data_IF_370082394599
#
_entry.id   IF_370082394599
#
_cell.length_a   1.000
_cell.length_b   1.000
_cell.length_c   1.000
_cell.angle_alpha   90.00
_cell.angle_beta   90.00
_cell.angle_gamma   90.00
#
_symmetry.space_group_name_H-M   'P 1'
#
loop_
_entity.id
_entity.type
_entity.pdbx_description
1 polymer ?
#
# COMPACT_ATOMS: atom_id res chain seq x y z
N UNK A 1 -0.89 -8.94 7.06
CA UNK A 1 -1.28 -7.40 7.26
C UNK A 1 -0.39 -7.08 8.56
N UNK A 2 -0.83 -7.41 9.65
CA UNK A 2 -0.01 -6.82 11.04
C UNK A 2 1.80 -7.19 10.50
N UNK A 3 2.18 -7.31 9.41
CA UNK A 3 3.61 -7.59 9.09
C UNK A 3 3.85 -6.74 8.49
N UNK A 4 2.95 -6.52 7.35
CA UNK A 4 3.40 -5.51 6.48
C UNK A 4 3.28 -3.88 7.43
N UNK A 5 2.14 -3.54 8.60
CA UNK A 5 1.67 -2.45 9.49
C UNK A 5 3.58 -2.00 10.32
N UNK A 6 4.17 -3.31 10.72
CA UNK A 6 5.26 -3.32 11.47
C UNK A 6 6.44 -3.15 10.37
N UNK A 7 6.33 -3.18 9.13
CA UNK A 7 7.58 -3.14 8.18
C UNK A 7 7.27 -1.22 7.78
N UNK A 8 6.65 -0.90 7.57
CA UNK A 8 6.21 0.44 7.38
C UNK A 8 6.71 0.94 8.80
N UNK A 9 6.30 1.25 9.79
CA UNK A 9 6.55 1.47 11.20
C UNK A 9 8.16 1.92 11.02
N UNK A 10 8.83 0.42 11.29
CA UNK A 10 10.24 0.70 10.47
C UNK A 10 10.75 1.54 9.87
N UNK A 11 10.36 1.58 8.58
CA UNK A 11 10.32 2.18 7.64
C UNK A 11 10.00 3.59 7.84
N UNK A 12 9.24 3.88 8.20
CA UNK A 12 8.38 5.27 8.84
C UNK A 12 9.22 6.03 10.21
N UNK A 13 10.35 5.72 10.59
CA UNK A 13 10.99 5.71 12.24
C UNK A 13 9.78 5.69 13.32
N UNK A 14 8.32 4.55 12.95
CA UNK A 14 7.58 4.51 14.47
C UNK A 14 6.84 5.31 14.02
N UNK A 15 6.52 6.33 12.94
CA UNK A 15 5.38 7.26 12.23
C UNK A 15 4.56 6.57 11.62
N UNK A 16 3.23 7.03 11.27
CA UNK A 16 2.28 6.61 10.65
C UNK A 16 2.14 7.10 9.10
N UNK A 17 2.43 8.16 9.15
CA UNK A 17 2.31 8.83 8.23
C UNK A 17 3.77 10.15 7.82
N UNK A 18 4.06 10.81 6.56
CA UNK A 18 4.27 11.29 6.52
C UNK A 18 3.97 12.91 5.99
N UNK A 19 2.52 12.96 5.77
CA UNK A 19 1.65 14.62 5.34
C UNK A 19 2.04 15.62 6.54
N UNK A 20 1.64 16.61 6.67
CA UNK A 20 2.24 17.65 7.58
C UNK A 20 0.49 18.10 7.86
N UNK A 21 -0.33 17.08 8.67
CA UNK A 21 -1.52 17.38 9.09
C UNK A 21 -1.84 18.56 10.55
N UNK A 22 -0.62 18.75 10.90
CA UNK A 22 -0.65 19.24 12.30
C UNK A 22 -1.01 18.45 13.68
N UNK A 23 -1.06 19.18 14.43
CA UNK A 23 -1.36 18.24 15.96
C UNK A 23 -2.68 17.98 16.19
N UNK A 24 -3.54 18.55 15.36
CA UNK A 24 -5.40 18.41 16.15
C UNK A 24 -6.46 18.26 14.84
N UNK A 25 -5.85 17.04 14.39
CA UNK A 25 -6.64 16.67 12.73
C UNK A 25 -8.40 16.27 13.77
N UNK A 26 -9.41 16.60 13.46
CA UNK A 26 -10.59 16.20 13.81
C UNK A 26 -11.53 15.45 13.51
N UNK A 27 -10.98 15.13 12.01
CA UNK A 27 -12.27 13.43 11.22
C UNK A 27 -10.74 13.36 10.25
N UNK A 28 -10.78 11.60 10.70
CA UNK A 28 -9.28 10.66 9.53
C UNK A 28 -10.34 9.68 9.19
N UNK A 29 -10.13 9.48 7.60
CA UNK A 29 -10.32 8.05 7.32
C UNK A 29 -9.35 7.29 6.74
N UNK A 30 -9.34 5.89 6.79
CA UNK A 30 -8.15 5.18 6.91
C UNK A 30 -9.06 3.99 5.51
N UNK A 31 -8.53 4.33 4.47
CA UNK A 31 -9.54 3.88 3.26
C UNK A 31 -8.86 1.80 2.76
N UNK A 32 -9.02 1.01 2.84
CA UNK A 32 -8.80 -0.11 2.48
C UNK A 32 -7.84 -0.77 4.13
N UNK A 33 -9.03 -0.52 5.58
CA UNK A 33 -8.36 -0.49 6.59
C UNK A 33 -7.71 -1.52 7.10
N UNK A 34 -7.67 -2.57 6.28
CA UNK A 34 -7.69 -4.29 6.86
C UNK A 34 -8.04 -4.90 7.99
N UNK A 35 -6.95 -4.82 8.80
CA UNK A 35 -6.81 -5.37 10.20
C UNK A 35 -7.43 -4.03 11.14
N UNK A 36 -7.43 -3.08 10.76
CA UNK A 36 -7.51 -1.73 11.36
C UNK A 36 -6.33 -1.41 12.37
N UNK A 37 -5.33 -1.59 12.07
CA UNK A 37 -4.07 -1.41 13.11
C UNK A 37 -3.96 -0.03 12.95
N UNK A 38 -3.13 0.53 11.39
CA UNK A 38 -3.54 1.68 11.71
C UNK A 38 -4.44 2.57 11.70
N UNK A 39 -5.91 2.13 11.59
CA UNK A 39 -6.55 2.84 12.08
C UNK A 39 -6.52 2.82 14.03
N UNK A 40 -6.64 1.94 14.72
CA UNK A 40 -6.63 2.17 16.14
C UNK A 40 -5.16 2.48 16.13
N UNK A 41 -3.86 2.75 15.72
CA UNK A 41 -2.78 3.08 16.48
C UNK A 41 -2.67 4.90 16.31
N UNK A 42 -3.71 5.20 15.17
CA UNK A 42 -3.82 7.00 14.55
C UNK A 42 -4.38 7.54 15.75
N UNK A 43 -6.14 6.11 16.53
CA UNK A 43 -6.80 6.83 16.90
C UNK A 43 -6.11 6.87 18.96
N UNK A 44 -5.25 5.93 18.80
CA UNK A 44 -4.46 6.24 20.02
C UNK A 44 -3.23 7.49 20.43
N UNK A 45 -2.74 8.16 18.98
CA UNK A 45 -1.92 8.86 19.00
C UNK A 45 -2.50 10.18 18.60
N UNK A 46 -3.80 10.21 18.32
CA UNK A 46 -5.19 11.37 18.44
C UNK A 46 -5.86 11.03 19.05
N UNK A 47 -6.26 10.96 20.43
CA UNK A 47 -7.59 10.76 21.29
C UNK A 47 -8.59 11.89 20.91
N UNK A 48 -8.21 13.09 20.03
CA UNK A 48 -9.23 13.75 20.06
C UNK A 48 -10.09 13.77 18.39
N UNK A 49 -9.69 12.90 17.59
CA UNK A 49 -9.98 12.58 16.43
C UNK A 49 -10.93 11.52 16.35
N UNK A 50 -11.95 11.98 15.33
CA UNK A 50 -12.91 10.72 15.10
C UNK A 50 -12.15 10.09 14.24
N UNK A 51 -11.99 8.24 13.92
CA UNK A 51 -10.85 7.94 12.95
C UNK A 51 -12.17 6.96 12.89
N UNK A 52 -12.33 6.71 10.88
CA UNK A 52 -13.12 6.04 10.69
C UNK A 52 -12.46 4.79 9.74
N UNK A 53 -12.54 4.05 9.72
CA UNK A 53 -11.56 3.09 9.03
C UNK A 53 -12.66 1.63 7.96
N UNK A 54 -12.44 1.76 6.84
CA UNK A 54 -13.27 1.45 6.24
C UNK A 54 -12.78 -0.18 5.00
N UNK A 55 -13.52 -0.76 5.28
CA UNK A 55 -12.95 -2.31 4.42
C UNK A 55 -14.07 -2.80 3.84
N UNK A 56 -13.86 -3.77 2.42
CA UNK A 56 -14.90 -4.90 2.48
C UNK A 56 -15.22 -5.47 3.02
N UNK A 57 -14.35 -6.40 4.10
CA UNK A 57 -13.98 -7.41 5.20
C UNK A 57 -14.35 -7.06 5.70
N UNK A 58 -15.32 -7.55 7.53
CA UNK A 58 -15.31 -6.86 8.69
C UNK A 58 -14.49 -7.81 9.63
N UNK A 59 -13.29 -7.74 9.61
CA UNK A 59 -12.08 -8.35 10.20
C UNK A 59 -11.53 -7.47 11.23
N UNK A 60 -12.09 -6.83 11.44
CA UNK A 60 -11.45 -5.66 12.65
C UNK A 60 -11.94 -6.39 13.73
N UNK A 61 -11.08 -6.17 14.95
CA UNK A 61 -11.19 -6.30 16.20
C UNK A 61 -12.28 -5.72 16.91
N UNK A 62 -12.88 -6.57 17.80
CA UNK A 62 -14.08 -5.69 18.47
C UNK A 62 -13.75 -4.63 19.59
N UNK A 63 -12.43 -4.66 20.03
CA UNK A 63 -12.03 -3.90 21.47
C UNK A 63 -11.11 -3.10 20.48
N UNK A 64 -11.68 -1.66 20.26
CA UNK A 64 -10.86 -0.31 20.09
C UNK A 64 -10.69 1.11 20.81
N UNK A 65 -10.25 1.94 20.23
CA UNK A 65 -10.44 2.68 20.79
C UNK A 65 -11.18 3.75 20.91
N UNK A 66 -12.05 4.15 21.73
CA UNK A 66 -13.56 4.96 21.87
C UNK A 66 -14.14 6.11 20.77
N UNK A 67 -12.64 6.27 19.91
CA UNK A 67 -12.53 7.47 18.47
C UNK A 67 -12.33 6.85 17.47
N UNK A 68 -12.06 5.32 17.49
CA UNK A 68 -11.87 4.41 16.42
C UNK A 68 -13.60 3.70 15.84
N UNK A 69 -13.87 4.02 14.35
CA UNK A 69 -15.10 2.73 14.28
C UNK A 69 -14.67 2.31 12.75
N UNK A 70 -15.14 1.15 12.63
CA UNK A 70 -15.19 0.85 11.15
C UNK A 70 -16.26 0.57 10.52
N UNK A 71 -16.38 0.47 9.61
CA UNK A 71 -17.70 0.51 8.49
C UNK A 71 -17.35 -0.53 7.49
N UNK A 72 -18.13 -1.65 6.75
CA UNK A 72 -18.11 -2.24 5.62
C UNK A 72 -18.78 -1.43 4.32
N UNK A 73 -17.40 -1.17 4.19
CA UNK A 73 -17.96 0.04 3.07
C UNK A 73 -16.58 -0.40 1.91
N UNK A 74 -17.33 0.23 0.31
CA UNK A 74 -16.77 -0.09 -1.24
C UNK A 74 -16.28 1.29 -1.33
N UNK A 75 -15.02 1.42 -0.84
CA UNK A 75 -14.00 3.10 -1.02
C UNK A 75 -14.02 3.10 -2.87
N UNK A 76 -13.85 2.59 -3.51
CA UNK A 76 -14.52 2.72 -5.37
C UNK A 76 -16.28 2.84 -5.23
N UNK A 77 -16.98 2.74 -4.31
CA UNK A 77 -18.25 3.08 -4.68
C UNK A 77 -18.46 5.41 -4.23
N UNK A 78 -19.54 5.43 -4.27
CA UNK A 78 -19.88 6.85 -4.19
C UNK A 78 -19.91 7.02 -2.65
N UNK A 79 -19.16 7.87 -1.90
CA UNK A 79 -19.00 8.37 -0.71
C UNK A 79 -19.96 9.23 -0.52
N UNK A 80 -20.86 8.36 0.33
CA UNK A 80 -21.80 9.18 0.78
C UNK A 80 -21.42 10.32 2.57
N UNK A 81 -20.04 10.62 2.46
CA UNK A 81 -20.03 11.59 3.45
C UNK A 81 -20.39 12.76 3.70
N UNK A 82 -21.02 13.43 5.00
CA UNK A 82 -21.66 14.69 4.76
C UNK A 82 -20.61 15.60 5.32
N UNK A 83 -19.46 15.12 5.98
CA UNK A 83 -18.84 15.85 7.02
C UNK A 83 -17.65 15.40 6.61
N UNK A 84 -16.41 16.49 5.98
CA UNK A 84 -15.73 16.46 5.41
C UNK A 84 -14.46 15.99 6.59
N UNK A 85 -12.96 15.26 5.76
CA UNK A 85 -12.25 14.97 6.40
C UNK A 85 -10.98 16.03 6.76
N UNK A 86 -9.73 15.87 7.74
CA UNK A 86 -8.46 17.07 7.60
C UNK A 86 -8.05 16.29 7.01
N UNK A 87 -7.97 14.40 7.07
CA UNK A 87 -6.97 13.89 6.45
C UNK A 87 -7.59 11.92 6.18
N UNK A 88 -7.43 11.82 5.12
CA UNK A 88 -7.59 10.58 4.60
C UNK A 88 -6.55 9.72 4.07
N UNK A 89 -6.24 8.82 4.80
CA UNK A 89 -4.76 7.79 4.55
C UNK A 89 -5.42 6.58 3.82
N UNK A 90 -4.48 6.40 3.05
CA UNK A 90 -4.25 4.70 2.37
C UNK A 90 -3.52 3.84 2.27
N UNK A 91 -3.12 3.17 2.32
CA UNK A 91 -1.83 1.60 2.53
C UNK A 91 -2.37 0.32 1.79
N UNK A 92 -1.13 0.09 0.81
CA UNK A 92 -1.40 -0.97 -0.35
C UNK A 92 -2.68 -1.26 -0.73
N UNK A 93 -2.96 -0.25 -1.52
CA UNK A 93 -4.13 -0.11 -2.52
C UNK A 93 -3.88 -0.13 -4.34
N UNK A 94 -2.85 -0.17 -4.56
CA UNK A 94 -2.29 -0.91 -5.76
C UNK A 94 -2.90 -1.80 -5.77
N UNK A 95 -3.68 -2.39 -7.63
CA UNK A 95 -4.97 -3.51 -7.69
C UNK A 95 -5.78 -3.46 -6.99
N UNK A 96 -6.17 -2.60 -6.19
CA UNK A 96 -7.73 -2.52 -5.42
C UNK A 96 -8.26 -1.10 -5.81
N UNK A 97 -7.63 -0.30 -6.43
CA UNK A 97 -8.29 1.28 -7.43
C UNK A 97 -8.26 0.29 -9.15
N UNK A 98 -9.30 0.74 -9.45
CA UNK A 98 -9.74 0.41 -10.82
C UNK A 98 -9.80 2.01 -11.48
N UNK A 99 -9.90 3.11 -11.23
CA UNK A 99 -9.87 3.86 -11.89
C UNK A 99 -9.07 5.12 -10.58
N UNK A 100 -7.92 5.32 -10.58
CA UNK A 100 -7.25 6.63 -9.74
C UNK A 100 -7.73 7.87 -9.72
N UNK A 101 -8.31 8.43 -11.30
CA UNK A 101 -8.68 9.71 -11.34
C UNK A 101 -9.92 9.88 -10.85
N UNK A 102 -10.86 8.87 -10.60
CA UNK A 102 -11.81 9.06 -10.18
C UNK A 102 -11.83 9.08 -8.44
N UNK A 103 -11.18 8.27 -8.03
CA UNK A 103 -10.78 7.90 -6.62
C UNK A 103 -10.07 9.23 -6.32
N UNK A 104 -8.96 9.70 -6.44
CA UNK A 104 -8.20 11.11 -6.08
C UNK A 104 -8.90 12.19 -6.12
N UNK A 105 -9.89 12.60 -7.26
CA UNK A 105 -11.18 13.22 -7.41
C UNK A 105 -12.48 13.21 -6.30
N UNK A 106 -12.42 11.98 -5.69
CA UNK A 106 -13.93 12.06 -5.12
C UNK A 106 -12.78 11.78 -3.18
N UNK A 107 -11.32 11.48 -2.93
CA UNK A 107 -10.69 11.88 -1.97
C UNK A 107 -10.98 13.68 -1.68
N UNK A 108 -10.08 14.48 -2.92
CA UNK A 108 -10.27 16.03 -2.72
C UNK A 108 -11.54 16.17 -2.43
N UNK A 109 -13.19 15.98 -2.87
CA UNK A 109 -14.14 16.19 -2.84
C UNK A 109 -14.21 16.51 -0.84
N UNK A 110 -14.13 14.83 -0.17
CA UNK A 110 -14.22 14.65 0.82
C UNK A 110 -13.54 15.61 2.16
N UNK A 111 -12.40 16.02 1.72
CA UNK A 111 -11.31 16.62 2.45
C UNK A 111 -11.68 17.92 2.75
N UNK A 112 -11.56 18.33 4.26
CA UNK A 112 -11.43 19.86 4.21
C UNK A 112 -10.77 20.78 3.32
N UNK A 113 -10.84 21.71 3.10
CA UNK A 113 -10.29 22.94 3.08
C UNK A 113 -8.53 22.83 3.85
N UNK A 114 -7.69 22.78 3.01
CA UNK A 114 -6.40 22.96 3.51
C UNK A 114 -6.13 20.93 4.21
N UNK A 115 -6.94 20.02 4.41
CA UNK A 115 -6.89 18.55 4.63
C UNK A 115 -5.98 17.61 3.22
N UNK A 116 -5.55 16.72 4.36
CA UNK A 116 -4.63 15.96 3.16
C UNK A 116 -5.20 14.44 2.77
N UNK A 117 -4.47 14.46 2.05
CA UNK A 117 -4.49 13.21 1.14
C UNK A 117 -2.93 12.12 1.13
N UNK A 118 -2.68 10.69 2.13
CA UNK A 118 -1.38 10.16 1.96
C UNK A 118 -1.93 9.00 1.53
N UNK A 119 -1.09 8.09 0.39
CA UNK A 119 -1.12 7.02 -0.18
C UNK A 119 0.60 6.14 0.28
N UNK A 120 0.60 5.46 0.34
CA UNK A 120 1.80 4.63 0.75
C UNK A 120 1.22 3.39 0.30
N UNK A 121 2.13 3.01 -0.95
CA UNK A 121 2.66 2.14 -1.93
C UNK A 121 3.36 1.16 -2.19
N UNK A 122 3.60 -0.24 -2.34
CA UNK A 122 4.60 -0.92 -3.19
C UNK A 122 4.93 -0.52 -4.73
N UNK A 123 5.80 -0.21 -5.06
CA UNK A 123 5.84 -0.44 -6.77
C UNK A 123 6.42 -1.22 -7.00
N UNK A 124 6.27 -2.39 -8.41
CA UNK A 124 6.93 -2.87 -9.27
C UNK A 124 7.86 -1.96 -10.10
N UNK A 125 9.12 -2.79 -11.07
CA UNK A 125 9.29 -3.89 -10.77
C UNK A 125 10.29 -4.10 -9.59
N UNK A 126 10.77 -5.12 -9.21
CA UNK A 126 11.98 -5.52 -8.53
C UNK A 126 13.04 -4.87 -8.89
N UNK A 127 14.10 -4.22 -7.77
CA UNK A 127 15.11 -3.86 -8.70
C UNK A 127 16.60 -3.86 -7.59
N UNK A 128 17.82 -4.13 -7.99
CA UNK A 128 18.66 -4.06 -7.23
C UNK A 128 19.88 -2.79 -7.60
N UNK A 129 20.71 -2.60 -7.06
CA UNK A 129 21.62 -1.08 -6.85
C UNK A 129 22.84 -1.96 -7.67
N UNK A 130 23.11 -3.38 -7.60
CA UNK A 130 24.46 -3.78 -8.40
C UNK A 130 24.07 -5.34 -9.43
N UNK A 131 23.30 -4.95 -10.06
CA UNK A 131 22.55 -5.69 -11.59
C UNK A 131 22.16 -6.95 -10.71
N UNK A 132 22.28 -7.41 -9.28
CA UNK A 132 21.34 -8.81 -9.55
C UNK A 132 20.27 -9.06 -9.41
N UNK A 133 19.46 -8.24 -9.71
CA UNK A 133 18.15 -8.63 -10.30
C UNK A 133 18.17 -9.66 -11.74
N UNK A 134 18.71 -9.16 -12.64
CA UNK A 134 19.04 -10.03 -13.35
C UNK A 134 19.12 -11.39 -13.55
N UNK A 135 19.36 -11.67 -12.31
CA UNK A 135 19.51 -13.09 -11.73
C UNK A 135 18.11 -13.93 -11.69
N UNK A 136 17.54 -13.04 -11.10
CA UNK A 136 15.86 -13.35 -10.45
C UNK A 136 15.15 -13.36 -11.55
N UNK A 137 14.78 -14.32 -12.72
CA UNK A 137 14.38 -14.16 -13.79
C UNK A 137 12.85 -14.58 -13.59
N UNK A 138 12.89 -15.78 -12.40
CA UNK A 138 11.96 -16.15 -12.13
C UNK A 138 10.60 -14.87 -11.81
N UNK A 139 11.51 -14.45 -10.60
CA UNK A 139 10.70 -13.18 -9.55
C UNK A 139 10.31 -12.29 -10.63
N UNK A 140 10.99 -11.49 -11.52
CA UNK A 140 10.59 -10.50 -12.34
C UNK A 140 10.04 -11.10 -13.28
N UNK A 141 9.57 -12.33 -14.35
CA UNK A 141 8.58 -12.76 -14.81
C UNK A 141 7.61 -12.75 -14.41
N UNK A 142 7.51 -13.64 -12.95
CA UNK A 142 6.15 -13.25 -11.77
C UNK A 142 5.66 -11.73 -11.80
N UNK A 143 6.39 -11.05 -11.32
CA UNK A 143 5.78 -9.49 -10.93
C UNK A 143 5.35 -8.92 -12.52
N UNK A 144 6.19 -9.17 -13.29
CA UNK A 144 5.97 -8.63 -15.07
C UNK A 144 4.04 -9.53 -15.14
N UNK A 145 3.96 -10.60 -15.02
CA UNK A 145 2.82 -11.39 -15.30
C UNK A 145 1.70 -10.99 -14.15
N UNK A 146 2.16 -10.79 -12.99
CA UNK A 146 0.67 -10.07 -11.97
C UNK A 146 0.59 -8.96 -12.46
N UNK A 147 1.44 -8.18 -12.80
CA UNK A 147 1.16 -6.68 -13.13
C UNK A 147 0.01 -6.99 -14.88
N UNK A 148 0.51 -7.52 -16.05
CA UNK A 148 -0.06 -8.11 -17.01
C UNK A 148 -1.73 -8.82 -16.58
N UNK A 149 -1.77 -9.45 -15.85
CA UNK A 149 -3.05 -10.10 -15.17
C UNK A 149 -3.77 -9.22 -14.66
N UNK A 150 -2.97 -8.13 -13.43
CA UNK A 150 -3.88 -7.19 -12.84
C UNK A 150 -5.02 -6.38 -13.51
N UNK A 151 -3.72 -5.81 -14.93
CA UNK A 151 -4.38 -5.23 -15.82
C UNK A 151 -5.85 -5.42 -16.41
N UNK A 152 -5.33 -6.89 -17.37
CA UNK A 152 -6.34 -7.38 -17.79
C UNK A 152 -7.60 -7.43 -16.75
N UNK A 153 -7.53 -7.30 -15.64
CA UNK A 153 -8.48 -7.79 -14.23
C UNK A 153 -9.04 -6.42 -14.30
N UNK A 154 -9.02 -5.20 -14.61
CA UNK A 154 -8.93 -3.96 -14.63
C UNK A 154 -8.72 -3.04 -13.15
N UNK A 155 -7.52 -3.68 -12.68
CA UNK A 155 -7.24 -3.15 -11.55
C UNK A 155 -5.52 -3.32 -11.40
N UNK A 156 -4.59 -2.62 -12.19
CA UNK A 156 -3.22 -2.48 -12.12
C UNK A 156 -2.77 -2.42 -11.04
N UNK A 157 -1.61 -3.46 -10.23
CA UNK A 157 -0.76 -2.85 -9.25
C UNK A 157 0.81 -2.12 -9.57
N UNK A 158 0.42 -1.56 -10.48
CA UNK A 158 1.62 -1.17 -10.89
C UNK A 158 1.10 0.25 -11.53
N UNK A 159 0.26 0.98 -10.53
CA UNK A 159 -0.25 2.22 -10.77
C UNK A 159 0.56 3.24 -9.78
N UNK A 160 1.09 2.97 -8.29
CA UNK A 160 1.80 3.85 -7.61
C UNK A 160 2.63 4.96 -7.85
N UNK A 161 3.68 4.44 -9.11
CA UNK A 161 4.17 5.48 -9.74
C UNK A 161 3.74 6.87 -10.39
N UNK A 162 2.41 6.52 -11.11
CA UNK A 162 1.80 7.46 -11.77
C UNK A 162 1.14 8.47 -10.68
N UNK A 163 1.01 7.78 -9.06
CA UNK A 163 -0.41 8.74 -8.46
C UNK A 163 0.01 9.74 -7.90
N UNK A 164 1.55 10.53 -8.11
CA UNK A 164 1.95 11.84 -8.02
C UNK A 164 1.24 12.62 -9.08
N UNK A 165 1.57 12.24 -10.34
CA UNK A 165 0.40 13.20 -11.75
C UNK A 165 -0.95 13.04 -11.41
N UNK A 166 -1.58 12.17 -10.86
CA UNK A 166 -2.72 12.07 -10.91
C UNK A 166 -3.45 12.92 -9.59
N UNK A 167 -2.97 13.25 -8.98
CA UNK A 167 -2.95 13.71 -7.76
C UNK A 167 -3.04 15.66 -8.08
N UNK A 168 -2.13 15.70 -8.89
CA UNK A 168 -1.67 17.01 -9.32
C UNK A 168 -2.97 17.30 -10.62
N UNK A 169 -3.17 16.38 -11.35
CA UNK A 169 -4.68 16.24 -12.16
C UNK A 169 -5.71 16.42 -11.48
N UNK A 170 -6.03 16.27 -10.17
CA UNK A 170 -7.22 15.92 -9.28
C UNK A 170 -7.62 16.99 -9.15
N UNK A 171 -6.55 18.18 -8.61
CA UNK A 171 -6.50 19.47 -8.25
C UNK A 171 -6.06 19.75 -6.83
N UNK A 172 -4.77 18.64 -6.23
CA UNK A 172 -4.05 19.02 -4.82
C UNK A 172 -3.19 19.35 -5.41
N UNK A 173 -2.86 20.23 -3.92
CA UNK A 173 -1.88 21.60 -4.20
C UNK A 173 -0.54 20.97 -2.93
N UNK A 174 0.94 20.95 -2.87
CA UNK A 174 1.75 20.97 -2.53
C UNK A 174 2.34 19.36 -2.28
N UNK A 175 1.59 18.70 -3.76
CA UNK A 175 1.94 17.44 -3.50
C UNK A 175 3.67 16.88 -3.73
N UNK A 176 3.99 16.29 -2.65
CA UNK A 176 5.28 15.41 -2.29
C UNK A 176 5.00 13.96 -2.90
N UNK A 177 6.11 13.47 -3.07
CA UNK A 177 6.51 11.86 -2.91
C UNK A 177 8.55 11.80 -2.70
N UNK A 178 8.07 10.43 -1.13
CA UNK A 178 9.00 10.31 -0.97
C UNK A 178 8.94 8.45 -1.31
N UNK A 179 10.29 8.21 -2.24
CA UNK A 179 10.86 7.20 -2.38
C UNK A 179 11.56 6.30 -1.49
N UNK A 180 11.33 4.87 -0.97
CA UNK A 180 11.85 4.37 0.31
C UNK A 180 12.22 3.03 -0.35
N UNK A 181 13.14 2.95 -0.31
CA UNK A 181 13.70 1.23 -0.93
C UNK A 181 13.18 -0.10 0.24
N UNK A 182 12.52 -0.90 0.11
CA UNK A 182 12.45 -1.55 0.73
C UNK A 182 12.87 -2.93 0.67
N UNK A 183 13.98 -3.68 0.73
CA UNK A 183 14.69 -4.15 0.47
C UNK A 183 13.71 -6.13 0.63
N UNK A 184 14.48 -7.04 0.05
CA UNK A 184 13.89 -8.45 0.44
C UNK A 184 15.22 -9.31 0.88
N UNK A 185 15.33 -9.58 2.04
CA UNK A 185 15.99 -10.36 2.12
C UNK A 185 17.19 -9.81 3.62
N UNK A 186 18.18 -9.99 4.02
CA UNK A 186 19.37 -9.84 4.94
C UNK A 186 20.40 -9.56 4.92
N UNK A 187 20.24 -9.35 3.00
CA UNK A 187 21.58 -8.70 2.57
C UNK A 187 22.08 -7.63 2.80
N UNK A 188 21.43 -6.12 3.42
CA UNK A 188 21.52 -5.01 3.88
C UNK A 188 22.68 -4.88 4.49
N UNK A 189 23.41 -4.12 4.56
CA UNK A 189 24.78 -3.62 5.61
C UNK A 189 24.29 -3.18 6.96
N UNK A 190 23.25 -1.84 6.43
CA UNK A 190 22.57 -1.25 7.32
C UNK A 190 21.50 -1.90 8.36
N UNK A 191 21.51 -1.98 9.59
CA UNK A 191 20.39 -3.11 10.74
C UNK A 191 19.13 -2.70 10.54
N UNK A 192 18.73 -1.94 10.44
CA UNK A 192 17.31 -1.60 10.00
C UNK A 192 17.01 -1.67 8.85
N UNK A 193 17.49 -1.42 7.72
CA UNK A 193 16.85 -2.42 5.83
C UNK A 193 17.04 -3.70 6.26
N UNK A 194 18.17 -4.28 7.24
CA UNK A 194 18.14 -5.81 7.23
C UNK A 194 17.04 -6.21 7.62
N UNK A 195 16.70 -5.77 9.11
CA UNK A 195 15.41 -6.42 9.65
C UNK A 195 14.16 -6.04 8.81
N UNK A 196 13.86 -4.81 8.12
CA UNK A 196 12.65 -4.73 7.26
C UNK A 196 13.14 -5.83 6.09
N UNK A 197 14.39 -6.15 5.88
CA UNK A 197 13.93 -7.00 4.50
C UNK A 197 14.00 -8.75 5.19
N UNK A 198 14.20 -8.99 6.69
CA UNK A 198 13.93 -10.30 7.14
C UNK A 198 12.53 -10.25 6.88
N UNK A 199 11.99 -9.43 7.33
CA UNK A 199 9.69 -9.35 7.86
C UNK A 199 9.17 -8.90 5.97
N UNK A 200 10.24 -8.23 5.35
CA UNK A 200 9.22 -8.20 4.12
C UNK A 200 9.86 -9.40 3.15
N UNK A 201 10.88 -10.43 3.47
CA UNK A 201 10.57 -11.98 2.84
C UNK A 201 9.50 -12.78 2.76
N UNK A 202 9.21 -12.49 4.24
CA UNK A 202 8.34 -13.43 4.76
C UNK A 202 6.53 -12.90 4.25
N UNK A 203 7.03 -11.57 4.29
CA UNK A 203 5.88 -10.97 3.60
C UNK A 203 5.58 -11.19 2.28
N UNK A 204 6.49 -11.11 1.64
CA UNK A 204 6.16 -11.19 -0.31
C UNK A 204 6.26 -12.88 -0.35
N UNK A 205 6.65 -13.87 0.39
CA UNK A 205 6.52 -15.01 0.18
C UNK A 205 4.82 -15.48 0.58
N UNK A 206 4.43 -14.67 1.38
CA UNK A 206 2.76 -14.85 1.60
C UNK A 206 2.11 -14.44 0.47
N UNK A 207 2.69 -13.03 0.09
CA UNK A 207 1.72 -12.07 -0.83
C UNK A 207 1.55 -12.93 -2.58
N UNK A 208 2.84 -13.76 -2.68
CA UNK A 208 3.08 -14.89 -4.04
C UNK A 208 1.72 -15.74 -4.21
N UNK A 209 1.89 -16.42 -2.54
CA UNK A 209 1.07 -17.27 -2.17
C UNK A 209 -0.34 -17.03 -2.28
N UNK A 210 -1.04 -15.82 -2.02
CA UNK A 210 -2.27 -15.49 -1.79
C UNK A 210 -2.71 -14.55 -3.04
N UNK A 211 -1.96 -13.95 -4.05
CA UNK A 211 -2.27 -13.25 -5.26
C UNK A 211 -2.24 -13.67 -6.64
N UNK A 212 -1.02 -14.88 -6.54
CA UNK A 212 -0.41 -15.56 -7.62
C UNK A 212 -1.71 -16.70 -8.57
N UNK A 213 -2.52 -17.36 -7.37
CA UNK A 213 -3.32 -18.38 -7.86
C UNK A 213 -4.56 -17.63 -8.88
N UNK A 214 -4.91 -16.87 -7.98
CA UNK A 214 -6.46 -16.19 -9.02
C UNK A 214 -6.15 -15.39 -10.07
N UNK A 215 -4.98 -14.94 -9.93
CA UNK A 215 -4.46 -14.07 -11.61
C UNK A 215 -4.07 -14.91 -12.55
N UNK A 216 -3.18 -15.71 -12.02
CA UNK A 216 -2.37 -16.59 -13.10
C UNK A 216 -3.66 -17.83 -13.76
N UNK A 217 -4.66 -18.05 -12.60
CA UNK A 217 -5.25 -19.11 -13.70
C UNK A 217 -6.56 -18.17 -13.63
N UNK A 218 -7.27 -17.60 -13.22
CA UNK A 218 -8.74 -17.54 -13.97
C UNK A 218 -8.44 -16.20 -14.54
N UNK A 219 -7.31 -15.54 -14.76
CA UNK A 219 -6.63 -14.44 -15.97
C UNK A 219 -6.03 -14.75 -17.30
N UNK A 220 -5.28 -15.54 -16.73
CA UNK A 220 -4.28 -16.25 -17.80
C UNK A 220 -4.50 -17.57 -18.05
N UNK A 221 -5.01 -18.17 -17.58
CA UNK A 221 -5.66 -19.86 -17.99
C UNK A 221 -4.57 -20.62 -17.50
N UNK A 222 -3.21 -20.62 -16.45
CA UNK A 222 -1.83 -21.42 -16.19
C UNK A 222 -2.84 -22.03 -15.41
N UNK A 223 -2.33 -23.46 -15.20
CA UNK A 223 -2.57 -24.59 -15.21
C UNK A 223 -2.47 -24.75 -13.45
N UNK A 224 -2.54 -25.07 -12.30
CA UNK A 224 -2.66 -25.09 -11.03
C UNK A 224 -1.07 -26.02 -10.64
N UNK A 225 -0.83 -26.97 -11.48
CA UNK A 225 0.65 -27.87 -11.25
C UNK A 225 1.91 -26.22 -11.99
N UNK A 226 1.58 -25.55 -12.92
CA UNK A 226 2.52 -24.59 -13.68
C UNK A 226 2.53 -23.62 -12.59
N UNK A 227 1.69 -23.32 -12.03
CA UNK A 227 1.55 -22.33 -10.94
C UNK A 227 2.73 -22.86 -9.22
N UNK A 228 2.01 -24.26 -9.07
CA UNK A 228 2.56 -24.01 -7.49
C UNK A 228 4.46 -24.34 -7.95
N UNK A 229 4.86 -24.77 -9.55
CA UNK A 229 6.03 -25.17 -9.49
C UNK A 229 6.67 -23.49 -10.09
N UNK A 230 5.90 -22.69 -10.50
CA UNK A 230 6.56 -21.37 -10.74
C UNK A 230 6.79 -20.71 -9.36
N UNK A 231 5.90 -20.29 -8.65
CA UNK A 231 5.91 -19.87 -7.63
C UNK A 231 6.56 -20.24 -6.09
N UNK A 232 6.92 -21.89 -6.17
CA UNK A 232 8.58 -22.58 -5.99
C UNK A 232 10.05 -21.79 -6.33
N UNK A 233 9.95 -21.71 -7.69
CA UNK A 233 11.16 -20.91 -8.16
C UNK A 233 10.99 -19.41 -8.23
N UNK A 234 10.29 -18.92 -8.20
CA UNK A 234 9.90 -17.20 -7.22
C UNK A 234 10.67 -17.20 -6.09
N UNK A 235 9.84 -17.81 -5.04
CA UNK A 235 10.41 -17.65 -3.51
C UNK A 235 11.84 -18.20 -3.53
N UNK A 236 12.44 -18.68 -4.09
CA UNK A 236 14.22 -19.52 -4.29
C UNK A 236 14.69 -18.46 -4.54
N UNK A 237 14.58 -17.60 -5.66
CA UNK A 237 15.12 -16.59 -6.09
C UNK A 237 15.13 -15.69 -5.36
N UNK A 238 13.99 -14.81 -4.30
CA UNK A 238 13.80 -13.97 -3.55
C UNK A 238 14.17 -14.76 -2.20
N UNK A 239 14.70 -15.83 -2.04
CA UNK A 239 15.76 -16.28 -0.60
C UNK A 239 16.93 -16.30 -1.17
N UNK A 240 17.49 -15.88 -2.30
CA UNK A 240 18.96 -16.44 -2.36
C UNK A 240 19.79 -15.12 -1.97
N UNK A 241 20.27 -15.26 -1.13
CA UNK A 241 21.33 -13.84 -0.40
C UNK A 241 22.43 -13.40 -1.46
N UNK A 242 22.37 -14.14 -2.62
CA UNK A 242 23.66 -13.09 -3.70
C UNK A 242 22.53 -12.58 -4.67
N UNK A 243 21.42 -12.50 -4.26
CA UNK A 243 20.25 -11.23 -5.32
C UNK A 243 19.78 -10.20 -4.43
N UNK A 244 20.17 -9.28 -4.50
CA UNK A 244 20.00 -7.79 -3.44
C UNK A 244 18.82 -7.66 -4.03
N UNK A 245 17.66 -7.67 -4.19
CA UNK A 245 16.13 -7.37 -4.55
C UNK A 245 16.04 -6.48 -3.52
N UNK A 246 15.16 -5.35 -3.86
CA UNK A 246 14.26 -4.69 -3.05
C UNK A 246 13.05 -3.96 -4.05
N UNK A 247 12.09 -4.03 -3.20
CA UNK A 247 10.94 -2.74 -4.30
C UNK A 247 11.01 -1.28 -4.11
N UNK A 248 10.57 -0.34 -4.94
CA UNK A 248 10.25 1.03 -4.03
C UNK A 248 9.27 0.82 -3.39
N UNK A 249 9.48 1.65 -2.38
CA UNK A 249 7.86 2.05 -1.72
C UNK A 249 7.51 3.79 -1.90
N UNK A 250 6.42 3.98 -2.40
CA UNK A 250 5.89 5.09 -2.59
C UNK A 250 5.57 5.83 -1.32
N UNK A 251 5.79 6.89 -0.41
CA UNK A 251 4.83 7.85 0.55
C UNK A 251 4.21 9.30 -0.37
N UNK A 252 3.48 9.33 -0.55
CA UNK A 252 2.63 10.11 -1.82
C UNK A 252 1.92 10.90 -0.70
N UNK A 253 1.99 12.39 -0.44
CA UNK A 253 0.67 12.76 -0.26
C UNK A 253 0.58 13.93 -1.02
N UNK A 254 -0.90 15.11 -0.93
CA UNK A 254 -1.19 16.05 -1.32
C UNK A 254 -2.41 16.78 -0.48
N UNK A 255 -2.03 18.29 -0.50
CA UNK A 255 -3.14 19.07 0.41
C UNK A 255 -4.38 19.24 -0.62
N UNK A 256 -5.51 19.56 -0.18
CA UNK A 256 -6.39 19.77 -0.52
C UNK A 256 -5.86 21.42 -0.81
N UNK A 257 -6.39 22.17 -1.96
CA UNK A 257 -6.65 23.97 -1.49
C UNK A 257 -7.45 24.59 -0.12
N UNK A 258 -6.66 25.76 0.18
CA UNK A 258 -7.85 26.29 1.51
C UNK A 258 -8.68 27.18 0.48
N UNK A 259 -8.67 27.13 -0.73
CA UNK A 259 -9.88 27.85 -1.01
C UNK A 259 -10.65 27.80 -2.55
#
# INVERSE_FOLDING_TARGET
MDLVHHIYSLMLDGALFLAPIGDHPQRVLDLGTGTGIWAIDFADDFPSAEVLGTDLSPIQPQWTPPNCRFEVDDFEAEWLYHTPFDFIHARELEGCISDDNRFFQQALQHLAPGGYIEMQAVAAPFLSDDGTDEKAVNAQLWLKTLCEGSAKFGKPIDCAPLWKDKLIAAGFENVREEIRKMPLGSWPKDPKLKEIGKYQSIQEAQAIESYTPQIFSAVLGWSQEEIQVFMAKVKNEIKDPSIHLYLPVHFLWGRKPAS
#
